data_IF_700446704482
#
_entry.id   IF_700446704482
#
_cell.length_a   1.000
_cell.length_b   1.000
_cell.length_c   1.000
_cell.angle_alpha   90.00
_cell.angle_beta   90.00
_cell.angle_gamma   90.00
#
_symmetry.space_group_name_H-M   'P 1'
#
loop_
_entity.id
_entity.type
_entity.pdbx_description
1 polymer ?
#
# COMPACT_ATOMS: atom_id res chain seq x y z
N UNK A 1 8.42 -7.27 27.50
CA UNK A 1 8.52 -8.67 27.41
C UNK A 1 8.02 -9.35 26.21
N UNK A 2 8.22 -8.67 25.13
CA UNK A 2 7.49 -9.37 23.86
C UNK A 2 8.10 -9.92 23.29
N UNK A 3 9.28 -10.16 23.54
CA UNK A 3 9.99 -11.04 22.46
C UNK A 3 10.63 -12.13 21.78
N UNK A 4 9.73 -13.14 23.69
CA UNK A 4 9.69 -14.60 23.33
C UNK A 4 8.48 -14.99 22.35
N UNK A 5 7.54 -15.07 22.48
CA UNK A 5 6.00 -14.73 21.84
C UNK A 5 6.74 -15.01 20.63
N UNK A 6 7.20 -13.93 20.36
CA UNK A 6 7.64 -13.28 18.73
C UNK A 6 8.35 -14.55 18.02
N UNK A 7 9.80 -14.33 18.72
CA UNK A 7 10.73 -15.50 18.27
C UNK A 7 9.90 -17.42 18.52
N UNK A 8 9.21 -17.43 19.39
CA UNK A 8 8.30 -19.21 19.37
C UNK A 8 7.67 -18.93 17.84
N UNK A 9 6.79 -18.31 17.43
CA UNK A 9 6.03 -17.80 16.19
C UNK A 9 6.78 -18.39 15.02
N UNK A 10 7.62 -17.41 15.32
CA UNK A 10 8.80 -17.43 14.35
C UNK A 10 9.71 -19.01 14.12
N UNK A 11 10.20 -19.44 15.21
CA UNK A 11 10.78 -20.95 15.45
C UNK A 11 9.44 -21.48 14.46
N UNK A 12 7.91 -21.75 15.58
CA UNK A 12 7.05 -22.89 14.83
C UNK A 12 6.69 -22.12 13.09
N UNK A 13 6.55 -20.97 12.78
CA UNK A 13 6.60 -20.95 10.84
C UNK A 13 7.98 -21.22 10.69
N UNK A 14 9.35 -21.32 11.10
CA UNK A 14 10.56 -21.75 10.42
C UNK A 14 9.91 -23.21 10.38
N UNK A 15 9.68 -24.05 11.38
CA UNK A 15 9.61 -25.60 11.46
C UNK A 15 8.64 -26.04 10.54
N UNK A 16 7.62 -25.12 10.41
CA UNK A 16 6.55 -25.96 9.47
C UNK A 16 6.59 -25.85 7.99
N UNK A 17 7.62 -24.63 7.95
CA UNK A 17 8.13 -24.74 6.89
C UNK A 17 8.95 -25.74 5.85
N UNK A 18 9.59 -25.66 6.88
CA UNK A 18 10.77 -27.01 6.81
C UNK A 18 10.34 -28.26 7.10
N UNK A 19 9.23 -28.50 7.60
CA UNK A 19 8.76 -29.90 7.24
C UNK A 19 7.70 -30.14 6.43
N UNK A 20 6.88 -29.11 5.92
CA UNK A 20 6.04 -28.92 4.82
C UNK A 20 7.34 -28.96 3.37
N UNK A 21 8.23 -28.71 3.25
CA UNK A 21 9.72 -28.42 2.27
C UNK A 21 9.78 -30.06 2.40
N UNK A 22 10.24 -30.70 3.32
CA UNK A 22 10.42 -32.62 3.37
C UNK A 22 9.64 -33.07 2.92
N UNK A 23 8.34 -33.21 2.82
CA UNK A 23 7.40 -33.74 2.53
C UNK A 23 7.17 -33.82 0.85
N UNK A 24 8.14 -33.00 0.52
CA UNK A 24 8.44 -32.99 -1.10
C UNK A 24 9.63 -34.13 -1.58
N UNK A 25 9.86 -34.75 -0.73
CA UNK A 25 10.74 -36.07 -0.92
C UNK A 25 9.97 -37.37 -1.38
N UNK A 26 10.40 -37.55 -1.96
CA UNK A 26 9.91 -39.30 -2.86
C UNK A 26 8.91 -39.01 -3.83
N UNK A 27 8.70 -37.51 -3.86
CA UNK A 27 7.39 -36.77 -4.90
C UNK A 27 8.24 -37.18 -6.39
N UNK A 28 7.75 -38.25 -7.25
CA UNK A 28 8.05 -38.35 -8.45
C UNK A 28 8.02 -37.53 -9.53
N UNK A 29 8.44 -36.54 -10.25
CA UNK A 29 8.38 -36.05 -11.22
C UNK A 29 9.52 -36.41 -12.60
N UNK A 30 9.48 -37.73 -12.47
CA UNK A 30 10.45 -38.37 -13.99
C UNK A 30 9.56 -38.43 -15.44
N UNK A 31 8.28 -38.73 -14.85
CA UNK A 31 7.25 -39.40 -16.10
C UNK A 31 6.16 -37.80 -16.04
N UNK A 32 6.92 -36.72 -16.42
CA UNK A 32 5.72 -35.39 -16.45
C UNK A 32 4.41 -36.35 -16.95
N UNK A 33 2.85 -35.61 -17.63
CA UNK A 33 1.87 -35.74 -18.12
C UNK A 33 2.01 -34.64 -19.44
N UNK A 34 1.54 -35.07 -20.23
CA UNK A 34 1.73 -34.94 -21.76
C UNK A 34 1.22 -33.33 -21.67
N UNK A 35 1.56 -31.99 -22.22
CA UNK A 35 1.25 -30.75 -21.91
C UNK A 35 0.30 -30.35 -23.43
N UNK A 36 -0.63 -29.77 -22.89
CA UNK A 36 -2.07 -28.98 -23.57
C UNK A 36 -0.73 -28.00 -24.68
N UNK A 37 -1.39 -27.99 -25.73
CA UNK A 37 -0.62 -27.28 -26.98
C UNK A 37 -1.70 -26.02 -27.18
N UNK A 38 -1.47 -24.71 -26.95
CA UNK A 38 -2.32 -23.29 -27.21
C UNK A 38 -2.76 -23.27 -28.52
N UNK A 39 -4.51 -23.48 -28.98
CA UNK A 39 -4.96 -23.48 -29.68
C UNK A 39 -4.65 -22.34 -30.81
N UNK A 40 -4.07 -21.86 -30.17
CA UNK A 40 -3.77 -19.81 -31.28
C UNK A 40 -1.95 -20.35 -31.79
N UNK A 41 -1.14 -20.99 -30.91
CA UNK A 41 0.23 -20.63 -31.37
C UNK A 41 0.92 -21.90 -31.72
N UNK A 42 0.18 -23.13 -31.52
CA UNK A 42 0.78 -24.76 -31.33
C UNK A 42 1.81 -24.85 -30.19
N UNK A 43 2.14 -23.74 -29.11
CA UNK A 43 2.98 -23.79 -28.41
C UNK A 43 2.51 -25.22 -26.94
N UNK A 44 3.47 -25.54 -26.12
CA UNK A 44 3.19 -25.90 -25.43
C UNK A 44 2.78 -25.25 -23.91
N UNK A 45 2.10 -26.10 -23.30
CA UNK A 45 0.93 -24.54 -22.33
C UNK A 45 1.55 -25.31 -21.02
N UNK A 46 1.11 -25.01 -19.79
CA UNK A 46 1.46 -25.04 -18.27
C UNK A 46 0.64 -25.87 -17.84
N UNK A 47 -0.24 -27.07 -18.41
CA UNK A 47 -1.45 -27.68 -17.75
C UNK A 47 -1.68 -28.78 -19.31
N UNK A 48 -2.42 -29.48 -18.68
CA UNK A 48 -2.69 -30.86 -19.43
C UNK A 48 -4.35 -30.76 -20.51
N UNK A 49 -4.43 -31.35 -20.73
CA UNK A 49 -6.32 -31.05 -21.69
C UNK A 49 -7.29 -31.38 -20.28
N UNK A 50 -8.08 -30.65 -20.33
CA UNK A 50 -8.98 -30.71 -18.84
C UNK A 50 -9.76 -32.37 -18.83
N UNK A 51 -10.69 -32.77 -17.80
CA UNK A 51 -11.56 -33.65 -17.51
C UNK A 51 -12.73 -33.23 -18.27
N UNK A 52 -13.13 -33.85 -19.53
CA UNK A 52 -14.61 -33.19 -19.94
C UNK A 52 -14.14 -31.68 -20.66
N UNK A 53 -13.47 -31.55 -21.08
CA UNK A 53 -12.90 -30.22 -21.62
C UNK A 53 -14.05 -29.39 -22.54
N UNK A 54 -14.99 -28.88 -22.42
CA UNK A 54 -15.49 -28.25 -23.29
C UNK A 54 -15.09 -26.02 -23.41
N UNK A 55 -14.30 -26.11 -24.53
CA UNK A 55 -14.35 -25.11 -24.77
C UNK A 55 -14.72 -23.51 -24.78
N UNK A 56 -15.96 -23.57 -25.60
CA UNK A 56 -17.09 -22.73 -25.21
C UNK A 56 -16.91 -21.92 -23.78
N UNK A 57 -17.66 -23.54 -22.75
CA UNK A 57 -17.36 -22.83 -21.38
C UNK A 57 -15.83 -22.01 -20.71
N UNK A 58 -14.81 -23.10 -21.16
CA UNK A 58 -13.69 -22.23 -20.91
C UNK A 58 -13.63 -20.81 -21.41
N UNK A 59 -13.76 -20.32 -22.36
CA UNK A 59 -13.79 -18.97 -23.85
C UNK A 59 -14.78 -18.21 -22.86
N UNK A 60 -15.90 -18.74 -22.20
CA UNK A 60 -16.91 -17.97 -21.86
C UNK A 60 -16.52 -17.71 -20.52
N UNK A 61 -16.13 -18.19 -19.73
CA UNK A 61 -15.18 -18.15 -18.33
C UNK A 61 -14.21 -16.93 -18.24
N UNK A 62 -13.41 -17.05 -19.77
CA UNK A 62 -12.16 -16.07 -19.77
C UNK A 62 -12.83 -15.06 -20.52
N UNK A 63 -14.07 -14.91 -21.49
CA UNK A 63 -14.31 -13.63 -21.43
C UNK A 63 -15.04 -12.97 -20.64
N UNK A 64 -15.51 -13.36 -19.70
CA UNK A 64 -16.02 -12.86 -18.49
C UNK A 64 -15.27 -12.20 -17.26
N UNK A 65 -14.03 -13.06 -17.51
CA UNK A 65 -12.63 -12.53 -16.64
C UNK A 65 -12.47 -11.52 -17.07
N UNK A 66 -12.54 -11.24 -18.75
CA UNK A 66 -11.73 -9.92 -19.57
C UNK A 66 -12.49 -8.70 -19.33
N UNK A 67 -13.87 -9.06 -19.16
CA UNK A 67 -14.69 -8.30 -19.28
C UNK A 67 -14.92 -7.17 -17.96
N UNK A 68 -14.93 -7.93 -16.46
CA UNK A 68 -14.51 -7.67 -15.64
C UNK A 68 -13.16 -7.00 -14.97
N UNK A 69 -12.03 -7.59 -15.27
CA UNK A 69 -10.76 -6.56 -15.30
C UNK A 69 -10.54 -5.53 -16.37
N UNK A 70 -10.95 -5.59 -17.32
CA UNK A 70 -11.41 -4.08 -18.19
C UNK A 70 -12.39 -3.44 -17.51
N UNK A 71 -13.40 -3.74 -16.92
CA UNK A 71 -14.29 -2.40 -16.06
C UNK A 71 -13.63 -1.66 -14.59
N UNK A 72 -13.03 -3.08 -14.53
CA UNK A 72 -11.78 -2.94 -13.20
C UNK A 72 -11.02 -1.75 -13.43
N UNK A 73 -10.04 -1.64 -14.45
CA UNK A 73 -9.55 -1.12 -14.98
C UNK A 73 -9.59 0.31 -15.32
N UNK A 74 -11.00 -0.04 -16.17
CA UNK A 74 -11.72 1.32 -16.18
C UNK A 74 -11.94 1.95 -15.21
N UNK A 75 -12.53 1.49 -14.15
CA UNK A 75 -12.98 2.38 -12.88
C UNK A 75 -11.69 2.72 -11.66
N UNK A 76 -10.85 1.79 -11.67
CA UNK A 76 -9.15 2.35 -11.01
C UNK A 76 -8.87 3.37 -11.82
N UNK A 77 -9.01 3.56 -13.41
CA UNK A 77 -8.41 4.78 -13.65
C UNK A 77 -8.87 5.72 -13.72
N UNK A 78 -10.57 5.61 -13.42
CA UNK A 78 -11.16 6.71 -13.39
C UNK A 78 -11.10 7.50 -11.84
N UNK A 79 -11.00 6.56 -11.25
CA UNK A 79 -10.64 6.62 -9.81
C UNK A 79 -9.32 7.72 -9.17
N UNK A 80 -8.48 7.15 -9.71
CA UNK A 80 -7.04 8.04 -9.74
C UNK A 80 -6.68 9.36 -10.26
N UNK A 81 -7.62 9.11 -11.69
CA UNK A 81 -7.12 10.39 -12.60
C UNK A 81 -7.48 11.89 -11.83
N UNK A 82 -8.52 12.03 -11.28
CA UNK A 82 -8.90 12.68 -10.43
C UNK A 82 -9.28 12.74 -9.12
N UNK A 83 -7.90 12.47 -8.26
CA UNK A 83 -8.06 12.41 -6.72
C UNK A 83 -8.49 13.50 -5.97
N UNK A 84 -10.07 12.98 -5.22
CA UNK A 84 -9.95 14.41 -4.01
C UNK A 84 -8.62 15.18 -3.14
N UNK A 85 -9.36 16.15 -2.78
CA UNK A 85 -8.03 17.18 -2.12
C UNK A 85 -7.76 16.16 -1.02
N UNK A 86 -9.09 15.16 -0.74
CA UNK A 86 -9.25 14.49 0.80
C UNK A 86 -8.48 13.05 1.09
N UNK A 87 -7.47 12.86 -0.08
CA UNK A 87 -6.88 11.55 -0.24
C UNK A 87 -6.30 11.50 1.04
N UNK A 88 -6.59 9.53 1.59
CA UNK A 88 -6.14 9.04 2.68
C UNK A 88 -4.37 9.32 3.13
N UNK A 89 -4.33 9.99 4.10
CA UNK A 89 -2.83 9.65 5.07
C UNK A 89 -2.39 8.45 5.49
N UNK A 90 -0.79 7.84 4.89
CA UNK A 90 -0.54 6.83 5.50
C UNK A 90 0.54 6.99 5.91
N UNK A 91 0.11 6.51 7.83
CA UNK A 91 0.89 7.14 8.95
C UNK A 91 2.15 6.10 9.30
N UNK A 92 3.23 6.49 9.72
CA UNK A 92 4.42 5.55 9.87
C UNK A 92 4.61 5.22 10.80
N UNK A 93 4.24 4.60 11.86
CA UNK A 93 3.86 4.44 13.42
C UNK A 93 5.89 4.43 14.16
N UNK A 94 6.68 4.94 13.70
CA UNK A 94 7.81 5.24 14.26
C UNK A 94 8.36 6.90 14.38
N UNK A 95 8.05 7.73 13.05
CA UNK A 95 8.73 8.25 13.12
C UNK A 95 7.06 9.96 12.62
N UNK A 96 5.97 8.98 12.16
CA UNK A 96 4.63 9.92 12.84
C UNK A 96 5.06 10.36 11.06
N UNK A 97 5.66 10.26 10.37
CA UNK A 97 5.43 10.72 9.24
C UNK A 97 4.07 10.14 8.10
N UNK A 98 3.36 11.28 7.77
CA UNK A 98 2.24 10.95 7.08
C UNK A 98 2.10 11.07 5.60
N UNK A 99 2.61 10.31 4.47
CA UNK A 99 2.67 9.87 3.51
C UNK A 99 1.20 9.76 2.32
N UNK A 100 0.64 10.22 1.33
CA UNK A 100 -0.55 10.30 0.68
C UNK A 100 -0.68 8.82 0.13
N UNK A 101 -2.15 8.11 -0.20
CA UNK A 101 -2.41 7.11 -0.58
C UNK A 101 -1.80 6.89 -2.35
N UNK A 102 -1.75 8.09 -2.45
CA UNK A 102 -1.24 8.36 -4.03
C UNK A 102 -0.61 7.49 -4.47
N UNK A 103 0.97 7.19 -3.70
CA UNK A 103 1.84 5.96 -4.78
C UNK A 103 1.09 4.54 -4.45
N UNK A 104 0.80 4.26 -3.49
CA UNK A 104 -0.31 2.77 -3.16
C UNK A 104 -1.31 2.64 -4.04
N UNK A 105 -2.05 3.71 -4.55
CA UNK A 105 -3.03 4.00 -5.68
C UNK A 105 -2.62 3.62 -6.68
N UNK A 106 -1.78 4.23 -7.18
CA UNK A 106 -1.00 4.33 -8.68
C UNK A 106 -0.59 2.47 -8.53
N UNK A 107 0.08 2.22 -7.71
CA UNK A 107 0.60 0.59 -7.46
C UNK A 107 -0.80 -0.37 -7.99
N UNK A 108 -1.73 -0.48 -6.89
CA UNK A 108 -3.03 -1.00 -7.13
C UNK A 108 -3.84 -0.88 -8.64
N UNK A 109 -3.83 0.37 -9.04
CA UNK A 109 -4.58 0.95 -10.15
C UNK A 109 -3.26 -0.09 -11.50
N UNK A 110 -1.57 0.19 -11.41
CA UNK A 110 -1.00 -0.68 -12.08
C UNK A 110 -1.47 -2.56 -12.06
N UNK A 111 -1.51 -2.64 -10.85
CA UNK A 111 -1.76 -4.15 -11.23
C UNK A 111 -3.14 -4.94 -11.12
N UNK A 112 -4.07 -3.42 -11.45
CA UNK A 112 -5.20 -4.38 -11.58
C UNK A 112 -4.78 -4.26 -13.36
N UNK A 113 -4.22 -3.13 -13.79
CA UNK A 113 -4.12 -3.23 -15.37
C UNK A 113 -2.78 -4.44 -15.85
N UNK A 114 -2.40 -4.68 -15.27
CA UNK A 114 -1.10 -5.75 -15.88
C UNK A 114 -1.91 -7.13 -15.29
N UNK A 115 -3.16 -7.07 -14.76
CA UNK A 115 -3.82 -8.26 -14.52
C UNK A 115 -4.75 -8.54 -15.57
N UNK A 116 -5.10 -7.39 -16.59
CA UNK A 116 -6.12 -7.23 -17.75
C UNK A 116 -5.26 -7.62 -19.56
N UNK A 117 -4.02 -7.14 -19.14
CA UNK A 117 -2.57 -7.57 -20.12
C UNK A 117 -2.26 -8.89 -19.62
N UNK A 118 -2.40 -9.43 -18.97
CA UNK A 118 -2.15 -11.00 -18.48
C UNK A 118 -3.38 -11.97 -18.57
N UNK A 119 -4.79 -11.34 -18.63
CA UNK A 119 -6.00 -11.78 -19.15
C UNK A 119 -5.91 -11.88 -20.97
N UNK A 120 -5.48 -10.80 -21.54
CA UNK A 120 -5.61 -10.60 -23.04
C UNK A 120 -4.32 -11.52 -23.40
N UNK A 121 -3.15 -11.90 -22.55
CA UNK A 121 -2.25 -12.84 -23.30
C UNK A 121 -2.18 -14.14 -23.24
N UNK A 122 -3.48 -14.66 -22.22
CA UNK A 122 -3.94 -15.96 -21.67
C UNK A 122 -4.82 -16.29 -23.37
N UNK A 123 -5.57 -15.35 -23.77
CA UNK A 123 -5.78 -15.51 -25.02
C UNK A 123 -5.47 -15.55 -26.35
N UNK A 124 -4.28 -15.69 -25.85
CA UNK A 124 -3.30 -15.46 -27.36
C UNK A 124 -2.26 -16.46 -27.14
N UNK A 125 -1.73 -16.53 -26.02
CA UNK A 125 -0.68 -17.71 -25.96
C UNK A 125 -0.99 -19.09 -24.77
N UNK A 126 -2.22 -18.70 -24.36
CA UNK A 126 -2.17 -19.86 -23.20
C UNK A 126 -1.44 -19.90 -21.87
N UNK A 127 -1.34 -20.04 -20.69
CA UNK A 127 -0.67 -20.37 -20.08
C UNK A 127 0.44 -20.86 -20.32
N UNK A 128 1.78 -20.52 -20.73
CA UNK A 128 2.91 -21.52 -20.86
C UNK A 128 4.21 -20.06 -20.74
N UNK A 129 5.13 -21.18 -20.93
CA UNK A 129 6.72 -20.14 -21.22
C UNK A 129 6.61 -18.73 -21.54
N UNK A 130 5.65 -18.72 -22.86
CA UNK A 130 5.89 -17.63 -23.60
C UNK A 130 4.83 -16.37 -22.83
N UNK A 131 3.66 -17.02 -21.98
CA UNK A 131 2.66 -15.89 -21.34
C UNK A 131 3.39 -15.49 -19.79
N UNK A 132 4.52 -16.15 -19.80
CA UNK A 132 5.22 -16.25 -18.55
C UNK A 132 5.59 -14.53 -18.22
N UNK A 133 6.34 -14.50 -19.67
CA UNK A 133 7.12 -12.81 -19.74
C UNK A 133 5.75 -11.34 -18.99
N UNK A 134 4.45 -12.17 -19.39
CA UNK A 134 3.08 -10.98 -19.42
C UNK A 134 2.78 -11.20 -17.62
N UNK A 135 3.05 -12.64 -17.47
CA UNK A 135 2.22 -13.07 -16.07
C UNK A 135 3.12 -12.35 -15.15
N UNK A 136 4.64 -12.95 -15.53
CA UNK A 136 5.54 -12.24 -14.70
C UNK A 136 5.87 -10.25 -13.95
N UNK A 137 5.06 -9.58 -15.39
CA UNK A 137 4.78 -8.40 -14.84
C UNK A 137 3.88 -8.10 -13.89
N UNK A 138 2.57 -8.76 -14.10
CA UNK A 138 1.16 -9.12 -13.01
C UNK A 138 1.85 -9.13 -11.23
N UNK A 139 2.87 -10.36 -10.87
CA UNK A 139 3.50 -11.23 -10.25
C UNK A 139 4.38 -9.95 -9.51
N UNK A 140 4.94 -9.20 -10.54
CA UNK A 140 5.94 -7.77 -10.41
C UNK A 140 5.59 -7.27 -9.39
N UNK A 141 3.94 -6.44 -9.65
CA UNK A 141 3.41 -5.65 -9.29
C UNK A 141 2.86 -6.13 -7.52
N UNK A 142 2.29 -7.26 -7.42
CA UNK A 142 2.39 -7.57 -6.06
C UNK A 142 3.65 -7.69 -4.92
N UNK A 143 4.64 -7.76 -5.83
CA UNK A 143 6.09 -7.82 -4.97
C UNK A 143 6.40 -6.41 -4.62
N UNK A 144 6.48 -5.66 -6.27
CA UNK A 144 6.06 -3.76 -5.78
C UNK A 144 5.23 -3.43 -4.33
N UNK A 145 3.88 -3.73 -4.77
CA UNK A 145 2.74 -3.61 -4.03
C UNK A 145 3.33 -3.91 -2.11
N UNK A 146 3.89 -5.15 -2.01
CA UNK A 146 4.22 -5.59 -0.57
C UNK A 146 5.43 -4.97 -0.50
N UNK A 147 6.70 -4.26 -0.86
CA UNK A 147 7.78 -3.22 -0.83
C UNK A 147 7.19 -2.18 -0.35
N UNK A 148 6.62 -1.82 -1.19
CA UNK A 148 6.53 -0.10 -1.17
C UNK A 148 4.91 -0.45 0.23
N UNK A 149 4.62 -1.08 0.64
CA UNK A 149 3.75 -1.17 2.18
C UNK A 149 4.80 -1.17 3.16
N UNK A 150 5.87 -2.34 3.19
CA UNK A 150 7.20 -2.34 3.93
C UNK A 150 7.64 -1.34 3.80
N UNK A 151 7.73 -0.65 3.02
CA UNK A 151 8.29 0.89 3.16
C UNK A 151 7.99 1.93 3.83
N UNK A 152 6.59 1.56 4.54
CA UNK A 152 5.54 3.06 4.94
C UNK A 152 4.80 3.80 4.16
N UNK A 153 4.66 2.97 2.47
CA UNK A 153 4.17 3.71 1.69
C UNK A 153 4.23 4.30 0.09
N UNK A 154 5.78 4.43 0.73
CA UNK A 154 6.91 5.02 0.08
C UNK A 154 8.12 4.74 -0.47
N UNK A 155 8.09 4.50 -2.12
CA UNK A 155 9.94 4.09 -2.34
C UNK A 155 10.37 5.58 -2.49
N UNK A 156 11.45 5.50 -1.91
CA UNK A 156 12.46 6.58 -1.93
C UNK A 156 13.82 6.21 -2.24
N UNK A 157 14.23 4.65 -2.13
CA UNK A 157 15.75 4.22 -3.08
C UNK A 157 15.41 3.86 -4.31
N UNK A 158 16.73 3.72 -4.77
CA UNK A 158 17.10 3.40 -6.05
C UNK A 158 17.22 1.77 -5.72
N UNK A 159 17.18 1.21 -4.99
CA UNK A 159 17.74 -0.15 -4.92
C UNK A 159 16.15 -1.00 -4.47
N UNK A 160 14.85 -0.11 -5.14
CA UNK A 160 14.10 -0.75 -5.29
C UNK A 160 13.83 -1.04 -7.00
N UNK A 161 14.58 -0.51 -7.88
CA UNK A 161 14.47 -0.32 -9.12
C UNK A 161 15.19 -1.87 -9.63
N UNK A 162 16.40 -2.16 -8.59
CA UNK A 162 17.13 -2.89 -8.74
C UNK A 162 16.63 -4.40 -8.35
N UNK A 163 15.48 -4.23 -7.49
CA UNK A 163 14.93 -5.56 -6.41
C UNK A 163 14.04 -5.78 -7.74
N UNK A 164 13.20 -4.66 -8.19
CA UNK A 164 12.57 -5.30 -9.51
C UNK A 164 12.68 -6.08 -10.86
N UNK A 165 14.07 -5.39 -10.94
CA UNK A 165 14.50 -6.24 -12.28
C UNK A 165 15.39 -7.23 -11.75
N UNK A 166 15.94 -7.26 -10.64
CA UNK A 166 16.39 -9.05 -10.06
C UNK A 166 15.17 -9.99 -10.12
N UNK A 167 13.99 -9.92 -9.82
CA UNK A 167 12.90 -10.56 -9.91
C UNK A 167 12.81 -10.89 -11.08
N UNK A 168 12.52 -10.06 -11.52
CA UNK A 168 12.07 -10.18 -13.27
C UNK A 168 12.68 -11.23 -14.43
N UNK A 169 14.39 -10.95 -13.85
CA UNK A 169 15.12 -11.32 -14.91
C UNK A 169 15.43 -12.95 -13.68
N UNK A 170 15.63 -13.34 -12.47
CA UNK A 170 15.34 -14.42 -11.89
C UNK A 170 13.68 -15.14 -12.51
N UNK A 171 12.93 -14.73 -12.43
CA UNK A 171 11.39 -15.21 -12.41
C UNK A 171 11.69 -15.68 -14.12
N UNK A 172 12.01 -15.08 -15.02
CA UNK A 172 12.11 -15.38 -15.87
C UNK A 172 12.91 -16.25 -16.88
N UNK A 173 14.33 -16.53 -16.41
CA UNK A 173 15.42 -16.85 -16.32
C UNK A 173 15.37 -18.36 -15.34
N UNK A 174 14.28 -19.11 -14.66
CA UNK A 174 13.84 -19.82 -14.25
C UNK A 174 12.88 -20.87 -14.78
N UNK A 175 11.94 -19.59 -15.48
CA UNK A 175 10.86 -20.42 -15.47
C UNK A 175 11.14 -21.10 -17.15
N UNK A 176 12.14 -20.54 -18.08
CA UNK A 176 12.83 -20.94 -18.83
C UNK A 176 13.88 -21.99 -18.99
N UNK A 177 14.75 -21.92 -18.01
CA UNK A 177 15.35 -22.83 -17.84
C UNK A 177 14.97 -24.19 -17.30
N UNK A 178 14.14 -24.34 -16.19
CA UNK A 178 13.50 -25.48 -15.67
C UNK A 178 12.73 -26.25 -17.09
N UNK A 179 12.73 -27.24 -16.87
CA UNK A 179 11.89 -28.45 -17.62
C UNK A 179 10.44 -28.50 -16.85
N UNK A 180 9.47 -29.20 -18.11
CA UNK A 180 8.06 -28.93 -17.50
C UNK A 180 8.50 -30.56 -16.70
N UNK A 181 7.67 -30.38 -15.37
CA UNK A 181 6.70 -29.38 -14.90
C UNK A 181 6.99 -28.43 -13.94
N UNK A 182 8.24 -28.59 -13.76
CA UNK A 182 9.42 -28.22 -12.55
C UNK A 182 9.26 -26.12 -12.93
N UNK A 183 9.36 -25.39 -14.09
CA UNK A 183 8.69 -24.10 -14.46
C UNK A 183 7.21 -23.39 -14.00
N UNK A 184 6.28 -24.80 -14.63
CA UNK A 184 5.32 -24.20 -13.90
C UNK A 184 4.97 -24.31 -12.53
N UNK A 185 5.15 -25.64 -11.84
CA UNK A 185 5.32 -25.57 -10.41
C UNK A 185 5.91 -24.09 -9.74
N UNK A 186 7.06 -23.86 -10.46
CA UNK A 186 7.94 -22.83 -9.91
C UNK A 186 7.18 -21.58 -9.89
N UNK A 187 6.95 -21.19 -11.51
CA UNK A 187 5.82 -20.09 -11.60
C UNK A 187 4.70 -20.37 -10.99
N UNK A 188 3.91 -20.65 -10.64
CA UNK A 188 2.78 -20.73 -9.77
C UNK A 188 3.20 -20.33 -8.29
N UNK A 189 4.19 -21.34 -7.76
CA UNK A 189 4.53 -21.24 -6.01
C UNK A 189 5.10 -19.37 -6.59
N UNK A 190 5.74 -19.14 -6.92
CA UNK A 190 6.31 -17.74 -6.93
C UNK A 190 5.25 -16.74 -6.80
N UNK A 191 4.12 -16.87 -7.63
CA UNK A 191 2.93 -16.27 -7.31
C UNK A 191 1.72 -16.28 -5.97
N UNK A 192 1.91 -17.26 -5.82
CA UNK A 192 0.94 -17.73 -4.73
C UNK A 192 1.60 -16.86 -3.73
N UNK A 193 3.69 -16.73 -3.49
CA UNK A 193 3.98 -16.39 -2.11
C UNK A 193 3.95 -14.73 -2.12
N UNK A 194 3.80 -14.42 -2.82
CA UNK A 194 3.10 -12.66 -3.32
C UNK A 194 1.77 -12.26 -3.40
N UNK A 195 0.62 -13.34 -3.30
CA UNK A 195 -0.64 -13.55 -3.23
C UNK A 195 -0.77 -13.45 -1.43
N UNK A 196 -0.19 -14.39 -0.77
CA UNK A 196 -0.51 -14.69 0.32
C UNK A 196 0.19 -13.16 1.62
N UNK A 197 1.27 -13.00 0.37
CA UNK A 197 1.79 -12.24 1.37
C UNK A 197 0.90 -10.38 1.56
N UNK A 198 0.47 -10.79 0.24
CA UNK A 198 -0.47 -9.49 0.56
C UNK A 198 -2.06 -9.40 1.19
N UNK A 199 -2.81 -10.72 1.57
CA UNK A 199 -3.13 -10.83 2.33
C UNK A 199 -2.49 -10.77 4.14
N UNK A 200 -1.78 -11.01 4.06
CA UNK A 200 -1.13 -10.91 5.28
C UNK A 200 -0.62 -8.96 5.41
N UNK A 201 -0.21 -8.44 4.71
CA UNK A 201 -0.07 -7.26 4.39
C UNK A 201 -1.34 -6.69 5.09
N UNK A 202 -2.33 -6.57 3.89
CA UNK A 202 -3.72 -6.00 4.47
C UNK A 202 -4.41 -6.00 5.76
N UNK A 203 -4.46 -7.78 6.14
CA UNK A 203 -5.05 -7.81 7.09
C UNK A 203 -3.78 -7.23 8.63
N UNK A 204 -2.68 -7.37 8.91
CA UNK A 204 -1.65 -6.23 9.45
C UNK A 204 -1.84 -5.02 9.29
N UNK A 205 -1.87 -4.46 8.06
CA UNK A 205 -2.65 -2.87 8.20
C UNK A 205 -3.91 -2.72 8.68
N UNK A 206 -5.24 -3.51 8.23
CA UNK A 206 -5.88 -3.33 9.19
C UNK A 206 -5.98 -3.62 10.60
N UNK A 207 -5.36 -4.38 11.25
CA UNK A 207 -5.21 -4.48 12.53
C UNK A 207 -4.18 -3.34 13.56
N UNK A 208 -3.08 -2.74 12.55
CA UNK A 208 -2.68 -1.76 13.03
C UNK A 208 -3.21 -0.12 12.56
N UNK A 209 -3.95 -0.08 12.08
CA UNK A 209 -5.12 0.91 11.71
C UNK A 209 -6.17 0.47 12.59
N UNK A 210 -7.14 -0.21 13.53
CA UNK A 210 -7.47 -0.37 14.14
C UNK A 210 -7.45 -0.69 15.44
N UNK A 211 -6.24 -1.01 16.15
CA UNK A 211 -5.36 -0.07 17.46
C UNK A 211 -4.62 0.70 17.51
N UNK A 212 -4.64 1.65 16.54
CA UNK A 212 -4.36 3.16 16.72
C UNK A 212 -5.35 3.89 17.08
N UNK A 213 -6.83 3.30 16.32
CA UNK A 213 -7.72 4.30 16.37
C UNK A 213 -8.49 4.34 17.92
N UNK A 214 -8.35 2.37 18.21
CA UNK A 214 -8.50 2.01 19.60
C UNK A 214 -8.19 2.74 20.93
N UNK A 215 -6.62 3.18 20.11
CA UNK A 215 -5.81 3.69 21.62
C UNK A 215 -6.01 5.76 21.55
N UNK A 216 -6.83 6.16 20.48
CA UNK A 216 -7.01 7.47 20.87
C UNK A 216 -8.52 7.44 22.00
N UNK A 217 -8.92 6.02 22.15
CA UNK A 217 -10.09 6.24 22.77
C UNK A 217 -11.18 6.31 22.25
N UNK A 218 -12.46 6.37 22.76
CA UNK A 218 -13.70 6.08 22.10
C UNK A 218 -13.93 8.10 21.45
N UNK A 219 -13.75 7.67 20.21
CA UNK A 219 -13.95 8.69 19.16
C UNK A 219 -15.49 9.57 19.63
N UNK A 220 -16.58 8.89 19.86
CA UNK A 220 -17.68 10.06 19.96
C UNK A 220 -17.04 10.82 21.70
N UNK A 221 -15.81 10.25 22.58
CA UNK A 221 -16.23 11.17 23.71
C UNK A 221 -14.83 11.86 23.21
N UNK A 222 -13.70 11.69 22.18
CA UNK A 222 -13.09 12.59 21.70
C UNK A 222 -13.41 13.89 21.42
N UNK A 223 -14.63 13.67 20.03
CA UNK A 223 -15.28 14.71 19.66
C UNK A 223 -16.25 15.61 20.47
N UNK A 224 -16.39 14.70 21.80
CA UNK A 224 -17.30 15.12 22.75
C UNK A 224 -16.75 16.39 23.64
N UNK A 225 -15.62 15.88 23.95
CA UNK A 225 -14.09 16.78 24.57
C UNK A 225 -13.98 18.17 23.26
N UNK A 226 -13.93 17.60 22.24
CA UNK A 226 -13.58 18.69 21.50
C UNK A 226 -14.97 20.13 21.18
N UNK A 227 -16.21 19.21 21.38
CA UNK A 227 -17.07 20.29 21.30
C UNK A 227 -17.22 20.86 22.46
N UNK A 228 -17.01 20.50 23.23
CA UNK A 228 -17.33 20.80 25.03
C UNK A 228 -15.77 22.07 25.27
N UNK A 229 -15.03 21.80 24.50
CA UNK A 229 -13.91 23.12 24.70
C UNK A 229 -14.27 23.83 23.67
N UNK A 230 -14.29 23.84 22.68
CA UNK A 230 -14.80 24.46 21.10
C UNK A 230 -15.96 25.59 22.12
N UNK A 231 -17.04 24.88 22.42
CA UNK A 231 -18.16 25.73 23.34
C UNK A 231 -17.87 26.51 24.64
N UNK A 232 -16.68 26.11 25.36
CA UNK A 232 -15.88 26.78 26.36
C UNK A 232 -15.26 28.32 25.55
N UNK A 233 -14.50 28.01 24.56
CA UNK A 233 -13.95 29.06 24.00
C UNK A 233 -14.97 30.18 23.24
N UNK A 234 -15.56 29.47 22.25
CA UNK A 234 -16.79 30.70 22.18
C UNK A 234 -17.72 31.27 23.22
N UNK A 235 -17.53 30.62 24.06
CA UNK A 235 -18.42 31.68 25.63
C UNK A 235 -17.24 32.50 25.89
N UNK A 236 -15.85 32.12 26.22
CA UNK A 236 -14.86 33.04 26.69
C UNK A 236 -14.87 33.89 26.03
N UNK A 237 -14.59 33.91 24.53
CA UNK A 237 -15.25 35.18 23.28
C UNK A 237 -16.29 35.97 23.05
N UNK A 238 -17.09 35.49 23.62
CA UNK A 238 -18.58 36.21 24.00
C UNK A 238 -18.16 36.72 25.28
N UNK A 239 -17.87 36.32 26.41
CA UNK A 239 -17.30 36.84 27.63
C UNK A 239 -16.39 38.62 27.37
N UNK A 240 -15.22 37.86 26.44
CA UNK A 240 -15.35 39.41 26.32
C UNK A 240 -15.44 40.62 25.46
N UNK A 241 -16.48 40.13 24.17
CA UNK A 241 -17.26 41.46 23.64
C UNK A 241 -18.29 41.73 24.84
N UNK A 242 -18.93 41.28 25.79
CA UNK A 242 -19.82 41.63 26.58
C UNK A 242 -18.53 42.60 27.73
N UNK A 243 -17.82 42.30 27.94
CA UNK A 243 -16.78 43.15 29.24
C UNK A 243 -16.49 44.20 29.12
N UNK A 244 -16.65 44.76 27.40
CA UNK A 244 -16.57 46.00 27.18
C UNK A 244 -15.07 46.36 27.39
N UNK A 245 -14.33 45.56 27.42
CA UNK A 245 -13.03 45.86 27.52
C UNK A 245 -11.88 46.48 25.97
N UNK A 246 -12.89 46.25 24.52
CA UNK A 246 -12.93 46.95 23.23
C UNK A 246 -13.55 48.08 22.96
N UNK A 247 -14.19 48.54 23.85
CA UNK A 247 -14.95 49.66 23.73
C UNK A 247 -14.26 51.16 24.55
N UNK A 248 -13.14 50.89 25.39
CA UNK A 248 -13.13 52.31 25.78
C UNK A 248 -11.48 52.25 25.05
N UNK A 249 -10.90 51.79 24.36
CA UNK A 249 -9.61 52.00 23.47
C UNK A 249 -10.53 52.33 22.24
N UNK A 250 -10.82 53.86 22.05
CA UNK A 250 -10.89 54.37 21.17
C UNK A 250 -9.63 55.53 20.52
N UNK A 251 -8.86 54.60 19.16
CA UNK A 251 -8.11 55.51 18.62
C UNK A 251 -7.65 54.29 17.60
N UNK A 252 -8.80 53.51 16.56
CA UNK A 252 -7.93 53.06 15.16
C UNK A 252 -7.68 54.07 14.07
N UNK A 253 -6.49 54.17 14.28
CA UNK A 253 -5.75 54.51 13.16
C UNK A 253 -6.01 53.76 11.50
N UNK A 254 -7.08 53.55 11.07
CA UNK A 254 -7.14 53.09 9.76
C UNK A 254 -5.72 53.29 8.81
N UNK A 255 -4.79 53.01 8.76
CA UNK A 255 -3.62 53.13 7.72
C UNK A 255 -3.93 52.90 6.59
N UNK A 256 -4.57 53.84 5.63
CA UNK A 256 -4.29 53.52 4.51
C UNK A 256 -2.52 53.80 3.77
N UNK A 257 -2.38 52.52 3.33
CA UNK A 257 -1.22 52.23 2.20
C UNK A 257 -2.03 53.05 0.76
N UNK A 258 -1.40 54.38 0.25
CA UNK A 258 -1.41 54.23 -0.85
C UNK A 258 -0.43 54.06 -1.46
N UNK A 259 -0.06 53.34 -2.39
CA UNK A 259 0.89 53.17 -3.64
C UNK A 259 1.13 54.85 -4.14
N UNK A 260 1.94 54.69 -4.28
CA UNK A 260 2.99 56.59 -4.71
C UNK A 260 3.77 55.76 -6.14
N UNK A 261 3.53 55.90 -7.16
CA UNK A 261 4.35 55.79 -8.08
C UNK A 261 5.58 54.58 -8.87
N UNK A 262 5.53 53.72 -9.90
CA UNK A 262 4.16 53.85 -10.79
C UNK A 262 5.52 53.99 -12.38
N UNK A 263 5.36 52.83 -12.95
CA UNK A 263 5.70 53.00 -14.62
C UNK A 263 5.21 51.97 -15.92
N UNK A 264 5.27 52.48 -16.59
CA UNK A 264 4.29 52.14 -17.54
C UNK A 264 5.23 50.89 -18.42
N UNK A 265 4.93 49.92 -18.64
CA UNK A 265 5.33 49.08 -20.20
C UNK A 265 4.20 48.45 -20.30
N UNK A 266 3.81 48.73 -21.62
CA UNK A 266 3.01 47.75 -22.74
C UNK A 266 4.06 45.95 -23.19
N UNK A 267 3.38 45.32 -23.13
CA UNK A 267 3.20 44.42 -24.05
C UNK A 267 2.09 43.34 -23.88
N UNK A 268 1.61 43.26 -25.34
CA UNK A 268 0.64 42.39 -25.53
C UNK A 268 1.88 40.88 -26.19
N UNK A 269 1.26 39.51 -25.81
CA UNK A 269 1.70 38.47 -26.24
C UNK A 269 0.20 37.55 -26.33
N UNK A 270 0.39 36.54 -27.26
CA UNK A 270 -1.24 35.68 -27.82
C UNK A 270 -0.99 34.12 -27.06
N UNK A 271 -1.67 34.04 -27.88
CA UNK A 271 -2.23 32.68 -27.10
C UNK A 271 -1.20 31.48 -28.78
N UNK A 272 -0.86 30.41 -28.20
CA UNK A 272 -1.75 29.65 -28.91
C UNK A 272 -2.17 28.12 -27.90
N UNK A 273 -3.46 28.06 -28.66
CA UNK A 273 -3.55 26.86 -28.49
C UNK A 273 -2.83 25.29 -29.41
N UNK A 274 -2.35 24.35 -28.37
CA UNK A 274 -2.02 23.23 -28.76
C UNK A 274 -2.74 21.89 -27.93
N UNK A 275 -3.76 21.17 -27.98
CA UNK A 275 -4.09 19.97 -27.72
C UNK A 275 -3.05 19.00 -28.18
N UNK A 276 -2.05 18.59 -27.25
CA UNK A 276 -1.65 17.30 -27.78
C UNK A 276 -2.54 15.98 -28.01
N UNK A 277 -2.35 15.18 -28.38
CA UNK A 277 -3.50 14.05 -28.48
C UNK A 277 -2.89 12.97 -27.31
N UNK A 278 -4.11 12.41 -26.43
CA UNK A 278 -3.66 11.41 -25.51
C UNK A 278 -3.49 10.10 -25.67
N UNK A 279 -2.27 10.00 -26.45
CA UNK A 279 -1.50 8.82 -26.72
C UNK A 279 -1.46 7.86 -25.66
N UNK A 280 -1.74 6.77 -24.95
CA UNK A 280 -1.88 6.02 -23.70
C UNK A 280 -0.05 5.27 -24.02
N UNK A 281 0.41 5.43 -24.70
CA UNK A 281 2.49 5.50 -24.35
C UNK A 281 2.92 5.79 -24.07
N UNK A 282 2.20 7.39 -23.94
CA UNK A 282 3.15 8.89 -23.21
C UNK A 282 2.64 8.54 -22.20
N UNK A 283 1.61 8.25 -21.39
CA UNK A 283 1.06 8.20 -19.64
C UNK A 283 1.44 7.03 -19.01
N UNK A 284 2.31 5.98 -19.81
CA UNK A 284 2.87 4.97 -18.99
C UNK A 284 4.50 5.49 -18.83
N UNK A 285 4.60 6.79 -19.51
CA UNK A 285 6.04 6.63 -20.00
C UNK A 285 6.16 7.80 -19.22
N UNK A 286 5.17 8.55 -19.01
CA UNK A 286 5.44 9.90 -18.37
C UNK A 286 4.97 9.32 -16.49
N UNK A 287 4.34 8.42 -16.43
CA UNK A 287 4.38 7.68 -15.15
C UNK A 287 5.67 7.41 -14.16
N UNK A 288 6.48 6.78 -15.48
CA UNK A 288 7.82 5.71 -15.29
C UNK A 288 9.28 7.49 -14.99
N UNK A 289 8.43 8.45 -16.14
CA UNK A 289 9.52 9.94 -15.22
C UNK A 289 9.04 10.07 -14.35
N UNK A 290 7.92 10.46 -13.77
CA UNK A 290 7.77 10.71 -12.43
C UNK A 290 8.17 9.83 -11.45
N UNK A 291 8.52 8.50 -11.44
CA UNK A 291 8.95 7.40 -10.63
C UNK A 291 10.47 7.87 -10.59
N UNK A 292 11.44 7.71 -12.12
CA UNK A 292 12.40 7.76 -11.46
C UNK A 292 13.21 9.33 -11.44
N UNK A 293 12.91 10.70 -11.68
CA UNK A 293 13.37 11.35 -11.85
C UNK A 293 12.94 12.64 -10.04
N UNK A 294 12.58 11.48 -9.46
CA UNK A 294 12.47 12.79 -7.62
C UNK A 294 13.54 12.59 -7.11
N UNK A 295 14.79 12.81 -7.42
CA UNK A 295 15.91 13.42 -6.21
C UNK A 295 15.40 13.81 -4.60
N UNK A 296 15.91 13.41 -3.93
CA UNK A 296 15.98 13.45 -2.57
C UNK A 296 16.36 14.80 -2.40
N UNK A 297 14.71 15.72 -1.47
CA UNK A 297 15.29 17.43 -1.11
C UNK A 297 16.48 17.23 -0.40
N UNK A 298 17.13 18.48 -0.24
CA UNK A 298 18.36 18.43 0.02
C UNK A 298 18.38 18.67 1.89
N UNK A 299 18.43 18.24 2.52
CA UNK A 299 18.60 17.88 4.02
C UNK A 299 19.19 18.67 4.22
N UNK A 300 19.04 19.83 4.78
CA UNK A 300 19.92 20.97 5.34
C UNK A 300 20.94 20.73 6.17
N UNK A 301 22.20 20.76 5.69
CA UNK A 301 23.09 20.77 6.08
C UNK A 301 24.01 22.28 6.82
N UNK A 302 23.63 21.77 8.37
CA UNK A 302 24.46 22.59 9.34
C UNK A 302 25.71 22.21 9.77
N UNK A 303 26.60 23.65 9.69
CA UNK A 303 27.94 23.31 9.43
C UNK A 303 28.71 22.31 10.21
N UNK A 304 29.76 22.03 10.20
CA UNK A 304 31.49 21.32 10.28
C UNK A 304 31.94 21.98 12.17
N UNK A 305 32.25 21.18 12.81
CA UNK A 305 33.54 21.64 13.28
C UNK A 305 34.43 20.35 13.71
N UNK A 306 35.76 20.67 13.28
CA UNK A 306 36.73 19.46 13.47
C UNK A 306 37.69 19.29 14.44
N UNK A 307 38.17 18.29 14.79
CA UNK A 307 39.37 17.96 15.56
C UNK A 307 39.34 17.90 16.85
N UNK A 308 40.24 17.51 18.00
CA UNK A 308 41.44 16.62 17.73
C UNK A 308 41.31 15.68 19.05
N UNK A 309 42.03 14.04 18.42
CA UNK A 309 42.49 13.11 19.68
C UNK A 309 43.20 13.93 20.49
N UNK A 310 43.07 13.41 21.95
CA UNK A 310 44.09 12.39 22.85
C UNK A 310 43.96 12.07 24.40
N UNK A 311 44.59 11.58 24.95
CA UNK A 311 43.76 10.52 26.43
C UNK A 311 44.25 11.34 27.42
N UNK A 312 43.51 11.56 28.30
CA UNK A 312 43.43 11.25 29.61
C UNK A 312 42.61 10.21 30.68
N UNK A 313 43.34 9.91 31.58
CA UNK A 313 43.13 8.85 32.65
C UNK A 313 42.17 9.67 33.63
N UNK A 314 40.88 8.98 34.50
CA UNK A 314 40.28 9.64 35.27
C UNK A 314 39.96 8.33 36.12
N UNK A 315 39.99 7.95 37.67
CA UNK A 315 39.34 7.16 38.64
C UNK A 315 38.36 7.07 38.85
N UNK A 316 37.89 5.99 39.15
CA UNK A 316 36.51 5.66 40.05
C UNK A 316 36.46 6.64 41.26
N UNK A 317 35.06 7.37 41.64
CA UNK A 317 34.47 7.44 42.27
C UNK A 317 33.35 7.27 42.98
N UNK A 318 33.17 6.14 43.37
CA UNK A 318 31.32 5.99 44.33
C UNK A 318 31.07 6.89 44.94
N UNK A 319 29.71 7.57 44.68
CA UNK A 319 28.85 8.33 45.72
C UNK A 319 27.46 8.19 45.07
N UNK A 320 26.46 8.10 45.65
CA UNK A 320 25.50 8.05 45.03
C UNK A 320 24.48 9.45 45.05
N UNK A 321 23.60 9.47 44.04
CA UNK A 321 22.03 10.03 44.12
C UNK A 321 21.11 9.28 43.96
N UNK A 322 19.69 8.94 43.82
CA UNK A 322 18.95 8.21 43.53
C UNK A 322 17.99 9.37 42.82
N UNK A 323 17.80 9.36 41.63
CA UNK A 323 16.93 10.26 40.96
C UNK A 323 15.74 9.65 40.66
N UNK A 324 14.53 10.28 41.11
CA UNK A 324 12.74 9.43 40.56
C UNK A 324 13.29 9.50 39.08
N UNK A 325 12.09 8.07 38.72
CA UNK A 325 11.61 7.54 37.22
C UNK A 325 11.42 8.76 36.35
N UNK A 326 12.01 8.59 35.68
CA UNK A 326 11.70 9.63 34.36
C UNK A 326 10.48 8.63 34.09
N UNK A 327 9.40 9.56 33.94
CA UNK A 327 7.77 9.37 33.30
C UNK A 327 8.49 9.39 31.68
N UNK A 328 8.48 8.61 30.97
CA UNK A 328 8.29 8.72 29.79
C UNK A 328 7.23 9.39 28.63
N UNK A 329 6.94 10.47 28.82
CA UNK A 329 5.76 10.72 28.41
C UNK A 329 5.89 10.92 26.40
N UNK A 330 5.59 10.25 26.12
CA UNK A 330 5.38 10.38 24.37
C UNK A 330 5.50 12.00 23.97
N UNK A 331 6.42 12.81 23.76
CA UNK A 331 5.76 14.21 23.15
C UNK A 331 5.54 13.53 21.86
N UNK A 332 4.29 13.59 21.28
CA UNK A 332 3.63 13.68 20.35
C UNK A 332 4.16 15.52 19.67
N UNK A 333 5.32 14.96 18.72
CA UNK A 333 5.32 16.05 17.43
C UNK A 333 4.27 16.35 16.27
N UNK A 334 3.00 16.14 16.82
CA UNK A 334 1.86 16.72 16.50
C UNK A 334 2.03 18.21 16.42
N UNK A 335 1.52 19.63 15.50
CA UNK A 335 1.04 20.39 15.88
C UNK A 335 -0.01 20.77 17.01
N UNK A 336 0.31 20.56 18.33
CA UNK A 336 -0.69 21.12 19.30
C UNK A 336 -1.24 22.39 19.09
N UNK A 337 -2.83 22.01 19.16
CA UNK A 337 -3.41 23.26 19.03
C UNK A 337 -3.22 24.29 19.98
N UNK A 338 -1.82 24.29 20.59
CA UNK A 338 -1.99 25.46 21.37
C UNK A 338 -3.06 26.69 21.03
N UNK A 339 -4.18 27.27 21.84
CA UNK A 339 -4.38 28.68 21.24
C UNK A 339 -2.86 28.87 21.12
N UNK A 340 -2.42 29.64 20.64
CA UNK A 340 -1.16 30.04 20.62
C UNK A 340 -1.89 32.04 20.71
N UNK A 341 -1.93 32.07 22.34
CA UNK A 341 -2.05 33.37 22.41
C UNK A 341 -0.70 34.14 22.87
N UNK A 342 0.01 34.62 21.44
CA UNK A 342 1.07 35.33 21.58
C UNK A 342 0.99 36.61 22.38
N UNK A 343 2.16 36.65 23.24
CA UNK A 343 1.25 37.97 24.65
C UNK A 343 3.08 38.06 24.06
N UNK A 344 3.26 39.28 22.85
CA UNK A 344 4.64 40.20 23.30
C UNK A 344 4.48 41.28 24.00
N UNK A 345 5.61 41.23 24.64
CA UNK A 345 5.59 42.41 25.73
C UNK A 345 6.22 43.58 25.19
N UNK A 346 5.89 44.66 25.78
CA UNK A 346 6.42 45.90 25.90
C UNK A 346 6.10 47.53 25.40
N UNK A 347 5.37 47.26 24.08
CA UNK A 347 5.27 48.50 23.49
C UNK A 347 3.48 49.43 23.64
N UNK A 348 2.99 48.27 24.76
CA UNK A 348 0.88 48.89 24.98
C UNK A 348 0.38 48.52 23.66
N UNK A 349 0.63 48.14 22.60
CA UNK A 349 -0.26 48.21 21.46
C UNK A 349 -1.46 46.63 21.58
N UNK A 350 -1.69 46.82 23.00
CA UNK A 350 -2.10 45.22 23.67
C UNK A 350 -3.29 44.85 22.10
N UNK A 351 -3.03 44.38 21.37
CA UNK A 351 -4.21 43.40 20.52
C UNK A 351 -3.78 41.71 20.90
N UNK A 352 -4.92 41.19 21.44
CA UNK A 352 -5.02 39.72 21.71
C UNK A 352 -5.39 38.99 20.63
N UNK A 353 -4.83 39.11 19.25
CA UNK A 353 -5.47 38.54 18.14
C UNK A 353 -5.70 36.69 18.44
N UNK A 354 -7.03 36.38 18.99
CA UNK A 354 -7.81 35.08 19.22
C UNK A 354 -7.91 35.00 17.86
N UNK A 355 -7.15 34.40 17.26
CA UNK A 355 -7.72 33.17 15.51
C UNK A 355 -8.65 32.08 16.37
N UNK A 356 -9.83 33.12 16.09
CA UNK A 356 -10.98 32.08 16.31
C UNK A 356 -10.78 31.20 14.78
N UNK A 357 -10.37 29.94 14.76
CA UNK A 357 -10.38 29.28 13.70
C UNK A 357 -11.87 28.80 13.10
N UNK A 358 -11.85 29.34 12.13
CA UNK A 358 -13.33 29.22 11.43
C UNK A 358 -13.98 27.64 11.78
N UNK A 359 -15.02 28.20 11.83
CA UNK A 359 -16.20 26.74 12.60
C UNK A 359 -16.48 25.86 11.72
N UNK A 360 -16.35 25.77 9.95
CA UNK A 360 -16.54 24.58 8.99
C UNK A 360 -14.70 24.08 9.26
N UNK A 361 -13.86 24.72 9.90
CA UNK A 361 -12.49 24.34 10.06
C UNK A 361 -12.20 23.90 11.33
N UNK A 362 -12.81 22.21 11.85
CA UNK A 362 -12.78 21.69 12.85
C UNK A 362 -11.12 21.20 12.34
N UNK A 363 -10.48 21.86 13.12
CA UNK A 363 -8.67 21.75 12.47
C UNK A 363 -8.43 19.69 12.60
N UNK A 364 -9.46 19.11 13.23
CA UNK A 364 -9.68 17.38 13.33
C UNK A 364 -10.72 17.32 13.00
N UNK A 365 -11.21 17.84 11.76
CA UNK A 365 -12.67 17.34 11.08
C UNK A 365 -12.41 16.05 10.62
N UNK A 366 -11.45 15.47 10.16
CA UNK A 366 -11.33 13.81 10.19
C UNK A 366 -11.96 13.07 11.23
N UNK A 367 -13.62 13.09 11.01
CA UNK A 367 -14.01 11.77 11.43
C UNK A 367 -13.78 10.25 10.95
N UNK A 368 -13.25 9.42 12.24
CA UNK A 368 -11.96 8.69 12.19
C UNK A 368 -12.39 7.09 11.67
N UNK A 369 -14.13 7.32 11.13
CA UNK A 369 -15.23 6.14 11.19
C UNK A 369 -14.98 5.11 10.01
N UNK A 370 -13.63 4.82 8.99
CA UNK A 370 -13.57 3.53 8.31
C UNK A 370 -12.37 3.52 8.48
N UNK A 371 -11.52 2.30 9.28
CA UNK A 371 -10.72 1.48 9.12
C UNK A 371 -11.09 0.09 7.71
N UNK A 372 -12.60 0.03 7.57
CA UNK A 372 -13.59 -1.25 7.16
C UNK A 372 -13.02 -1.23 5.53
N UNK A 373 -12.70 0.28 4.81
CA UNK A 373 -12.44 -0.09 4.04
C UNK A 373 -11.14 -0.80 3.52
N UNK A 374 -10.13 -1.11 4.25
CA UNK A 374 -9.17 -2.19 4.01
C UNK A 374 -9.76 -3.06 4.10
N UNK A 375 -10.86 -3.70 4.44
CA UNK A 375 -11.42 -5.20 3.94
C UNK A 375 -11.83 -5.24 2.92
N UNK A 376 -11.88 -4.57 1.91
CA UNK A 376 -11.95 -4.08 0.67
C UNK A 376 -11.14 -4.59 -0.28
N UNK A 377 -9.14 -5.01 0.08
CA UNK A 377 -8.30 -4.86 -0.05
C UNK A 377 -8.22 -6.44 0.53
N UNK A 378 -8.52 -6.98 1.85
CA UNK A 378 -8.49 -8.30 2.30
C UNK A 378 -9.01 -8.75 1.88
N UNK A 379 -10.88 -8.59 1.14
CA UNK A 379 -11.46 -9.48 0.40
C UNK A 379 -10.81 -9.90 -0.82
N UNK A 380 -10.56 -8.28 -1.49
CA UNK A 380 -10.07 -8.82 -2.91
C UNK A 380 -9.08 -10.23 -3.01
N UNK A 381 -7.67 -10.06 -2.07
CA UNK A 381 -6.62 -10.95 -2.06
C UNK A 381 -7.18 -11.72 -1.80
N UNK A 382 -7.84 -11.96 -0.53
CA UNK A 382 -8.44 -13.47 -0.49
C UNK A 382 -9.10 -13.93 -1.79
N UNK A 383 -10.01 -13.54 -2.46
CA UNK A 383 -10.70 -13.84 -3.67
C UNK A 383 -9.60 -14.38 -4.69
N UNK A 384 -8.82 -13.13 -4.48
CA UNK A 384 -7.44 -13.92 -5.85
C UNK A 384 -7.01 -14.94 -5.42
N UNK A 385 -6.05 -15.45 -4.21
CA UNK A 385 -5.74 -16.29 -3.81
C UNK A 385 -6.44 -17.67 -3.95
N UNK A 386 -7.71 -17.81 -3.48
CA UNK A 386 -8.44 -18.14 -3.79
C UNK A 386 -9.40 -18.64 -4.60
N UNK A 387 -8.73 -18.34 -5.61
CA UNK A 387 -8.72 -19.21 -7.31
C UNK A 387 -7.60 -19.45 -7.61
N UNK A 388 -6.12 -18.98 -7.26
CA UNK A 388 -4.95 -19.50 -7.53
C UNK A 388 -4.93 -20.66 -6.59
N UNK A 389 -5.54 -20.76 -6.23
CA UNK A 389 -5.45 -21.79 -4.98
C UNK A 389 -5.80 -23.07 -5.67
N UNK A 390 -7.47 -22.78 -5.92
CA UNK A 390 -8.29 -23.82 -6.77
C UNK A 390 -7.83 -24.60 -7.84
N UNK A 391 -7.08 -23.26 -8.69
CA UNK A 391 -6.70 -23.94 -9.99
C UNK A 391 -5.32 -24.36 -10.21
N UNK A 392 -5.04 -24.27 -8.91
CA UNK A 392 -3.12 -25.12 -8.83
C UNK A 392 -3.34 -26.28 -8.10
N UNK A 393 -4.45 -27.14 -7.51
CA UNK A 393 -4.98 -27.54 -6.88
C UNK A 393 -5.69 -28.63 -7.86
N UNK A 394 -6.02 -28.06 -9.01
CA UNK A 394 -7.30 -29.08 -9.47
C UNK A 394 -6.99 -28.85 -10.79
N UNK A 395 -5.21 -28.42 -11.43
CA UNK A 395 -5.34 -28.15 -12.65
C UNK A 395 -5.86 -28.88 -13.60
N UNK A 396 -6.28 -30.30 -13.63
CA UNK A 396 -7.06 -30.84 -14.75
C UNK A 396 -8.56 -30.25 -14.65
N UNK A 397 -9.24 -29.72 -13.62
CA UNK A 397 -10.46 -29.79 -13.89
C UNK A 397 -10.58 -28.33 -14.60
N UNK A 398 -12.05 -28.39 -15.47
CA UNK A 398 -12.45 -27.63 -15.76
C UNK A 398 -13.55 -26.43 -14.76
N UNK A 399 -13.79 -26.68 -14.17
CA UNK A 399 -14.45 -26.00 -12.78
C UNK A 399 -13.55 -25.21 -11.89
N UNK A 400 -12.42 -26.03 -12.02
CA UNK A 400 -11.28 -25.03 -11.26
C UNK A 400 -11.02 -24.07 -12.13
N UNK A 401 -10.81 -23.81 -13.27
CA UNK A 401 -10.42 -22.97 -14.29
C UNK A 401 -11.70 -21.78 -14.50
N UNK A 402 -13.31 -22.31 -14.28
CA UNK A 402 -14.28 -21.61 -14.07
C UNK A 402 -13.79 -20.75 -12.69
N UNK A 403 -13.86 -21.12 -11.54
CA UNK A 403 -13.89 -21.05 -10.45
C UNK A 403 -12.31 -19.38 -10.20
N UNK A 404 -11.21 -20.09 -10.74
CA UNK A 404 -10.14 -18.97 -11.12
C UNK A 404 -10.84 -17.73 -12.11
N UNK A 405 -11.26 -18.02 -12.90
CA UNK A 405 -11.80 -16.70 -14.06
C UNK A 405 -12.74 -16.00 -13.10
N UNK A 406 -13.88 -16.66 -12.54
CA UNK A 406 -14.58 -15.47 -11.48
C UNK A 406 -14.11 -15.10 -10.19
N UNK A 407 -13.56 -15.58 -9.71
CA UNK A 407 -12.04 -15.16 -8.45
C UNK A 407 -11.91 -13.84 -8.67
N UNK A 408 -11.62 -13.53 -10.19
CA UNK A 408 -11.07 -12.88 -11.22
C UNK A 408 -12.07 -11.55 -11.24
N UNK A 409 -13.17 -12.05 -11.50
CA UNK A 409 -14.28 -11.11 -11.66
C UNK A 409 -14.54 -10.66 -10.16
N UNK A 410 -14.47 -10.79 -8.94
CA UNK A 410 -14.16 -10.33 -7.77
C UNK A 410 -13.86 -9.33 -7.21
N UNK A 411 -12.06 -10.04 -7.38
CA UNK A 411 -10.88 -9.65 -6.67
C UNK A 411 -10.82 -7.87 -7.56
N UNK A 412 -11.21 -8.09 -8.70
CA UNK A 412 -10.12 -6.86 -9.51
C UNK A 412 -11.38 -5.46 -9.40
N UNK A 413 -12.29 -6.12 -9.21
CA UNK A 413 -13.88 -5.20 -8.96
C UNK A 413 -13.67 -4.39 -7.18
N UNK A 414 -13.21 -5.29 -6.40
CA UNK A 414 -12.71 -4.79 -5.13
C UNK A 414 -11.85 -4.12 -5.30
N UNK A 415 -10.92 -4.60 -5.62
CA UNK A 415 -9.74 -3.33 -5.65
C UNK A 415 -9.81 -2.20 -6.53
N UNK A 416 -10.70 -2.26 -7.57
CA UNK A 416 -11.18 -0.99 -8.09
C UNK A 416 -12.26 0.00 -7.39
N UNK A 417 -12.96 -0.86 -6.64
CA UNK A 417 -14.02 -0.14 -5.85
C UNK A 417 -13.20 0.45 -4.53
N UNK A 418 -12.29 -0.08 -3.86
CA UNK A 418 -11.50 0.54 -2.78
C UNK A 418 -10.37 1.57 -3.86
N UNK A 419 -10.03 1.74 -4.46
CA UNK A 419 -9.96 3.07 -5.34
C UNK A 419 -10.21 3.55 -5.25
N UNK A 420 -11.95 3.37 -5.78
CA UNK A 420 -13.21 4.36 -5.80
C UNK A 420 -13.33 5.39 -4.40
N UNK A 421 -13.51 4.64 -3.66
CA UNK A 421 -13.72 4.84 -1.82
C UNK A 421 -12.25 5.59 -1.91
N UNK A 422 -11.19 5.61 -1.58
CA UNK A 422 -10.01 6.51 -1.10
C UNK A 422 -10.10 7.53 -2.03
N UNK A 423 -10.09 7.86 -3.30
CA UNK A 423 -10.09 8.92 -3.99
C UNK A 423 -11.27 9.63 -4.34
N UNK A 424 -12.57 9.01 -3.71
CA UNK A 424 -13.61 10.15 -3.63
C UNK A 424 -14.45 10.02 -2.61
N UNK A 425 -13.81 9.88 -1.34
CA UNK A 425 -14.67 10.39 0.03
C UNK A 425 -13.84 11.12 0.36
N UNK A 426 -15.43 12.06 0.66
CA UNK A 426 -15.18 13.46 1.12
C UNK A 426 -14.62 13.55 2.49
N UNK A 427 -14.04 13.16 2.85
CA UNK A 427 -13.05 12.94 4.32
C UNK A 427 -11.72 11.95 4.38
N UNK A 428 -10.79 12.40 4.84
CA UNK A 428 -9.16 11.93 4.64
C UNK A 428 -9.65 10.95 5.75
N UNK A 429 -9.21 9.39 5.26
CA UNK A 429 -8.93 8.89 6.44
C UNK A 429 -7.92 8.57 6.42
N UNK A 430 -6.96 7.73 8.00
CA UNK A 430 -5.66 7.32 8.05
C UNK A 430 -5.60 5.97 8.48
N UNK A 431 -4.46 5.84 7.66
CA UNK A 431 -4.40 3.79 7.59
C UNK A 431 -3.16 3.94 8.26
N UNK A 432 -2.86 3.47 9.49
CA UNK A 432 -1.30 3.19 10.33
C UNK A 432 -0.66 1.96 9.55
N UNK A 433 0.71 1.98 9.19
CA UNK A 433 1.24 1.47 8.73
C UNK A 433 1.64 0.43 10.04
N UNK A 434 1.85 -1.11 9.70
CA UNK A 434 2.40 -2.05 10.83
C UNK A 434 3.70 -2.04 11.06
N UNK A 435 3.90 -1.99 12.39
CA UNK A 435 5.38 -1.68 12.92
C UNK A 435 6.38 -2.66 12.59
N UNK A 436 7.36 -2.66 11.85
CA UNK A 436 8.04 -3.46 11.20
C UNK A 436 9.11 -4.54 12.05
N UNK A 437 8.60 -5.27 13.11
CA UNK A 437 10.12 -5.93 13.64
C UNK A 437 10.73 -6.71 12.41
N UNK A 438 12.05 -7.22 12.81
CA UNK A 438 12.56 -8.34 11.60
C UNK A 438 11.84 -9.72 11.79
N UNK A 439 11.94 -10.02 13.43
CA UNK A 439 11.09 -11.11 13.73
C UNK A 439 9.77 -11.88 13.22
N UNK A 440 8.66 -10.28 13.53
CA UNK A 440 7.62 -10.64 12.96
C UNK A 440 7.41 -10.25 11.02
N UNK A 441 8.56 -9.72 10.19
CA UNK A 441 8.77 -10.00 9.09
C UNK A 441 8.69 -11.20 8.38
N UNK A 442 9.96 -11.83 9.10
CA UNK A 442 10.35 -13.21 9.22
C UNK A 442 9.26 -14.04 9.18
N UNK A 443 8.51 -14.41 10.40
CA UNK A 443 7.42 -15.37 10.31
C UNK A 443 6.30 -14.73 9.87
N UNK A 444 5.93 -13.66 9.04
CA UNK A 444 5.14 -13.47 7.92
C UNK A 444 5.54 -13.98 6.29
N UNK A 445 6.62 -14.36 6.45
CA UNK A 445 7.29 -14.23 4.83
C UNK A 445 7.43 -16.03 5.04
N UNK A 446 7.56 -16.57 6.04
CA UNK A 446 7.27 -17.69 6.30
C UNK A 446 5.87 -18.67 5.98
N UNK A 447 4.86 -17.37 7.03
CA UNK A 447 3.41 -18.04 6.68
C UNK A 447 2.90 -17.71 5.29
N UNK A 448 3.26 -16.98 4.14
CA UNK A 448 3.35 -16.77 2.92
C UNK A 448 3.72 -17.57 2.05
N UNK A 449 5.33 -18.48 2.45
CA UNK A 449 5.53 -19.31 2.15
C UNK A 449 5.03 -20.84 2.19
N UNK A 450 4.55 -21.04 3.40
CA UNK A 450 3.67 -22.48 3.86
C UNK A 450 2.06 -22.27 3.20
N UNK A 451 1.42 -21.24 3.02
CA UNK A 451 0.54 -21.24 2.00
C UNK A 451 0.88 -21.65 0.47
N UNK A 452 1.60 -20.94 0.11
CA UNK A 452 2.14 -21.28 -1.40
C UNK A 452 2.48 -23.04 -1.57
N UNK A 453 3.94 -23.16 -0.89
CA UNK A 453 4.29 -24.58 -0.56
C UNK A 453 3.08 -25.98 -0.28
N UNK A 454 2.06 -25.35 0.63
CA UNK A 454 0.80 -26.55 1.24
C UNK A 454 -0.48 -26.38 -0.43
N UNK A 455 -0.49 -25.21 -0.94
CA UNK A 455 -1.16 -25.42 -2.25
C UNK A 455 -0.66 -25.73 -3.16
N UNK A 456 0.70 -25.91 -4.06
CA UNK A 456 1.51 -26.95 -4.80
C UNK A 456 1.11 -28.09 -4.16
N UNK A 457 1.64 -28.41 -3.19
CA UNK A 457 1.85 -29.53 -2.60
C UNK A 457 0.46 -30.68 -2.85
N UNK A 458 -0.82 -29.79 -2.17
CA UNK A 458 -1.98 -30.13 -2.41
C UNK A 458 -1.84 -30.73 -4.24
N UNK A 459 -2.06 -29.89 -5.08
CA UNK A 459 -1.88 -29.89 -6.68
C UNK A 459 -1.39 -31.56 -6.98
N UNK A 460 0.28 -31.44 -6.25
CA UNK A 460 1.13 -32.41 -7.27
C UNK A 460 0.46 -33.67 -6.48
N UNK A 461 -0.34 -33.67 -4.95
CA UNK A 461 -0.77 -35.17 -4.38
C UNK A 461 -2.05 -35.17 -5.26
N UNK A 462 -2.86 -34.62 -6.00
CA UNK A 462 -4.60 -34.40 -6.23
C UNK A 462 -4.13 -35.12 -7.75
N UNK A 463 -3.23 -34.87 -8.34
CA UNK A 463 -2.21 -35.01 -9.54
C UNK A 463 -1.90 -36.32 -9.58
N UNK A 464 -1.19 -36.76 -8.90
CA UNK A 464 -0.96 -38.04 -8.05
C UNK A 464 -2.12 -39.49 -8.06
N UNK A 465 -3.32 -38.44 -7.70
CA UNK A 465 -4.51 -39.65 -7.30
C UNK A 465 -5.02 -40.01 -8.32
N UNK A 466 -5.11 -39.42 -9.65
CA UNK A 466 -5.72 -39.00 -10.86
C UNK A 466 -5.29 -39.90 -11.88
N UNK A 467 -3.84 -39.54 -11.63
CA UNK A 467 -2.97 -40.66 -13.07
C UNK A 467 -3.22 -42.12 -12.24
N UNK A 468 -3.92 -42.57 -11.32
CA UNK A 468 -3.57 -44.17 -10.94
C UNK A 468 -5.06 -44.14 -11.42
N UNK A 469 -6.17 -43.79 -12.16
CA UNK A 469 -7.52 -44.05 -12.44
C UNK A 469 -7.20 -44.48 -14.02
N UNK A 470 -6.40 -44.06 -15.14
CA UNK A 470 -6.33 -44.20 -16.07
C UNK A 470 -5.48 -45.70 -16.56
#
# INVERSE_FOLDING_TARGET
>A
MAPAREILFAALAAAGLLGLGASFIGVKLNDPPPQHKSPVTGYPTWHQDYTNENKEITMSFTMLALLFTLTASYVAYRATRKPSRSLTGFVTLPSGNEETSTQINEFIQLYINATLVAVIGYLFFDVGKIWAVIGALHNLLEVALLIVLQSGGRVTSMSFGLYMFTYVCATILLSVYLPWPLDAIFFRWQGLCSDFGLIVMFVRMHKATKAQLDSFGDPDKHDLQLAKAQKAADRLAQQQEQSGFLASSGSLHTVHLTPANGETSTSATSLPTANPSSNPLHNIHASWKRFVARAPSPSGSDNSDHETLLHHTRNQNTNATLTPESAHTPRFGGESAQTVIQVLPADGSHRVSVIALNNNESIWGVQWKNPDQIWLLVAASVFHVIGNCVTTIFITNLYAMAAFHVSYGIAYPLYAYYLYVDNHALRQTKIYMPKFSKIKNFTYLCVALIGAIATVRAGLYVSTLNAGKD
#
